data_IF_769873525261
#
_entry.id   IF_769873525261
#
_cell.length_a   1.000
_cell.length_b   1.000
_cell.length_c   1.000
_cell.angle_alpha   90.00
_cell.angle_beta   90.00
_cell.angle_gamma   90.00
#
_symmetry.space_group_name_H-M   'P 1'
#
loop_
_entity.id
_entity.type
_entity.pdbx_description
1 polymer ?
#
# COMPACT_ATOMS: atom_id res chain seq x y z
N UNK A 1 -0.28 -16.52 -17.15
CA UNK A 1 -0.20 -16.38 -15.58
C UNK A 1 0.73 -15.77 -15.01
N UNK A 2 0.04 -14.80 -13.82
CA UNK A 2 1.16 -14.14 -13.78
C UNK A 2 1.69 -14.59 -11.83
N UNK A 3 3.10 -14.81 -12.01
CA UNK A 3 3.09 -15.57 -10.86
C UNK A 3 4.40 -14.70 -9.42
N UNK A 4 4.52 -13.43 -10.24
CA UNK A 4 4.63 -12.70 -9.38
C UNK A 4 4.32 -10.96 -9.96
N UNK A 5 3.60 -10.85 -8.39
CA UNK A 5 2.80 -9.35 -8.44
C UNK A 5 4.12 -8.26 -7.73
N UNK A 6 4.12 -6.94 -8.13
CA UNK A 6 5.18 -5.65 -7.74
C UNK A 6 4.18 -5.49 -6.38
N UNK A 7 5.01 -5.14 -5.51
CA UNK A 7 4.02 -4.27 -4.33
C UNK A 7 4.95 -3.45 -3.67
N UNK A 8 4.15 -2.46 -3.68
CA UNK A 8 4.90 -1.22 -3.05
C UNK A 8 4.46 -0.89 -1.32
N UNK A 9 5.39 -0.96 -0.36
CA UNK A 9 4.76 -0.54 1.01
C UNK A 9 5.63 0.46 1.38
N UNK A 10 5.23 1.32 2.08
CA UNK A 10 5.33 2.64 2.64
C UNK A 10 4.71 2.79 3.70
N UNK A 11 5.90 3.09 4.94
CA UNK A 11 5.62 3.47 5.52
C UNK A 11 7.06 4.00 6.37
N UNK A 12 6.76 5.03 7.14
CA UNK A 12 8.00 5.91 8.35
C UNK A 12 8.64 4.75 8.69
N UNK A 13 8.21 3.32 9.67
CA UNK A 13 8.88 2.68 10.32
C UNK A 13 9.68 1.65 9.65
N UNK A 14 10.92 1.50 9.95
CA UNK A 14 11.24 0.47 9.29
C UNK A 14 10.88 -1.18 9.89
N UNK A 15 10.06 -0.98 10.91
CA UNK A 15 10.05 -2.57 11.18
C UNK A 15 8.82 -2.79 10.79
N UNK A 16 8.22 -2.17 10.38
CA UNK A 16 7.08 -2.22 9.44
C UNK A 16 7.18 -3.15 7.83
N UNK A 17 8.18 -2.31 7.61
CA UNK A 17 8.51 -2.40 6.25
C UNK A 17 9.03 -3.97 5.94
N UNK A 18 9.88 -4.19 7.49
CA UNK A 18 10.29 -5.30 7.21
C UNK A 18 9.71 -6.82 7.55
N UNK A 19 8.52 -6.32 8.37
CA UNK A 19 7.27 -7.26 8.67
C UNK A 19 6.69 -7.83 7.28
N UNK A 20 5.97 -6.53 6.55
CA UNK A 20 5.46 -6.84 5.25
C UNK A 20 6.26 -7.73 4.23
N UNK A 21 7.92 -7.21 4.23
CA UNK A 21 8.65 -8.33 3.00
C UNK A 21 8.70 -9.71 3.64
N UNK A 22 8.95 -9.87 4.71
CA UNK A 22 9.04 -11.09 5.31
C UNK A 22 7.95 -12.58 5.47
N UNK A 23 6.41 -11.45 5.37
CA UNK A 23 5.44 -11.86 5.49
C UNK A 23 5.03 -11.94 3.84
N UNK A 24 5.45 -11.00 2.81
CA UNK A 24 4.67 -11.38 1.41
C UNK A 24 5.90 -12.04 0.41
N UNK A 25 7.35 -12.57 0.94
CA UNK A 25 8.11 -12.57 -0.34
C UNK A 25 7.84 -14.04 -0.15
N UNK A 26 7.71 -14.52 0.28
CA UNK A 26 7.43 -15.99 0.47
C UNK A 26 6.32 -16.77 -0.11
N UNK A 27 5.40 -15.80 0.08
CA UNK A 27 4.20 -16.10 -1.21
C UNK A 27 3.94 -16.06 -2.26
N UNK A 28 6.19 -15.49 -3.14
CA UNK A 28 5.79 -15.11 -4.16
C UNK A 28 5.40 -13.90 -4.75
N UNK A 29 5.14 -12.95 -3.67
CA UNK A 29 5.31 -11.46 -4.34
C UNK A 29 6.83 -10.71 -4.62
N UNK A 30 7.08 -9.78 -5.15
CA UNK A 30 8.03 -9.12 -5.15
C UNK A 30 7.95 -7.77 -4.15
N UNK A 31 8.67 -7.16 -3.42
CA UNK A 31 8.05 -6.28 -2.13
C UNK A 31 9.21 -5.28 -2.48
N UNK A 32 8.89 -4.10 -2.55
CA UNK A 32 10.14 -3.05 -2.63
C UNK A 32 9.35 -1.75 -1.61
N UNK A 33 10.14 -1.56 -1.01
CA UNK A 33 9.84 -0.46 0.38
C UNK A 33 10.41 0.61 0.35
N UNK A 34 9.42 1.47 1.09
CA UNK A 34 9.98 2.92 1.21
C UNK A 34 9.42 3.57 2.49
N UNK A 35 10.52 4.19 2.59
CA UNK A 35 10.40 5.05 4.23
C UNK A 35 9.51 6.00 4.32
N UNK A 36 9.78 6.80 3.20
CA UNK A 36 9.80 8.20 2.55
C UNK A 36 8.54 8.68 1.29
N UNK A 37 7.11 8.58 1.64
CA UNK A 37 6.38 8.61 0.71
C UNK A 37 6.45 9.50 -0.56
N UNK A 38 7.58 10.73 -0.51
CA UNK A 38 7.71 11.36 -1.90
C UNK A 38 8.38 10.59 -2.43
N UNK A 39 9.44 9.79 -1.86
CA UNK A 39 10.45 8.83 -2.28
C UNK A 39 9.62 7.91 -3.17
N UNK A 40 8.49 7.36 -2.71
CA UNK A 40 7.37 6.06 -3.09
C UNK A 40 6.97 6.91 -4.21
N UNK A 41 6.22 8.20 -4.11
CA UNK A 41 5.84 8.63 -5.33
C UNK A 41 6.91 9.10 -6.53
N UNK A 42 7.90 9.22 -6.17
CA UNK A 42 8.95 9.63 -7.27
C UNK A 42 8.71 8.64 -8.30
N UNK A 43 9.07 6.98 -7.43
CA UNK A 43 9.36 5.83 -7.99
C UNK A 43 8.00 5.48 -9.02
N UNK A 44 6.75 5.70 -8.34
CA UNK A 44 5.50 5.41 -9.13
C UNK A 44 5.23 6.28 -10.43
N UNK A 45 5.89 7.33 -10.14
CA UNK A 45 5.95 8.31 -11.31
C UNK A 45 6.92 7.54 -12.88
N UNK A 46 7.84 7.07 -12.33
CA UNK A 46 8.92 6.86 -13.21
C UNK A 46 8.35 5.28 -13.52
N UNK A 47 7.96 4.40 -12.33
CA UNK A 47 7.96 3.04 -13.02
C UNK A 47 7.07 2.40 -14.08
N UNK A 48 7.73 1.26 -14.87
CA UNK A 48 7.61 0.62 -15.72
C UNK A 48 8.25 -0.55 -15.57
N UNK A 49 7.27 -1.42 -15.12
CA UNK A 49 5.79 -1.36 -14.68
C UNK A 49 5.55 -0.63 -13.73
N UNK A 50 4.50 0.01 -13.72
CA UNK A 50 4.09 0.40 -12.39
C UNK A 50 3.74 -1.07 -11.13
N UNK A 51 3.60 -0.71 -10.06
CA UNK A 51 3.26 -2.02 -8.72
C UNK A 51 1.82 -2.36 -8.95
N UNK A 52 1.32 -3.31 -8.86
CA UNK A 52 0.28 -4.14 -8.70
C UNK A 52 -0.39 -3.68 -7.51
N UNK A 53 -0.01 -3.74 -6.33
CA UNK A 53 -0.68 -3.11 -5.19
C UNK A 53 0.25 -1.78 -4.91
N UNK A 54 -0.37 -1.22 -3.77
CA UNK A 54 0.63 -0.22 -3.16
C UNK A 54 0.09 -0.30 -1.61
N UNK A 55 0.88 -0.76 -0.38
CA UNK A 55 0.29 -0.25 0.67
C UNK A 55 0.95 0.81 1.40
N UNK A 56 0.23 1.74 2.40
CA UNK A 56 0.60 2.61 2.63
C UNK A 56 0.06 2.85 3.94
N UNK A 57 0.88 3.49 4.60
CA UNK A 57 0.50 3.71 6.21
C UNK A 57 -0.43 5.05 6.09
N UNK A 58 -0.70 5.43 6.95
CA UNK A 58 -1.39 6.92 6.59
C UNK A 58 -0.82 7.94 7.36
N UNK A 59 -0.60 7.72 8.59
CA UNK A 59 0.77 8.34 9.65
C UNK A 59 1.68 8.50 8.99
N UNK A 60 1.97 9.02 8.12
CA UNK A 60 3.76 9.41 7.80
C UNK A 60 4.01 10.85 7.88
N UNK A 61 5.31 11.15 7.55
CA UNK A 61 5.74 12.49 7.15
C UNK A 61 5.63 12.85 6.37
N UNK A 62 5.73 13.86 5.97
CA UNK A 62 5.24 14.94 4.98
C UNK A 62 4.01 14.95 4.53
N UNK A 63 3.52 13.87 3.83
CA UNK A 63 2.16 13.60 3.55
C UNK A 63 1.33 12.53 3.97
N UNK A 64 0.10 12.42 4.22
CA UNK A 64 -0.42 11.09 4.78
C UNK A 64 -0.42 10.46 3.69
N UNK A 65 -1.24 8.95 4.48
CA UNK A 65 -1.19 8.11 2.98
C UNK A 65 -2.60 8.12 1.69
N UNK A 66 -3.58 8.69 2.48
CA UNK A 66 -4.45 9.48 1.50
C UNK A 66 -4.42 10.70 0.36
N UNK A 67 -3.19 11.29 0.95
CA UNK A 67 -2.74 12.69 0.06
C UNK A 67 -1.63 11.28 -0.94
N UNK A 68 -1.26 10.56 -0.44
CA UNK A 68 -0.65 9.72 -1.51
C UNK A 68 -1.28 9.04 -2.51
N UNK A 69 -2.10 8.57 -2.07
CA UNK A 69 -3.01 7.91 -2.86
C UNK A 69 -3.82 8.68 -3.95
N UNK A 70 -4.19 9.84 -3.71
CA UNK A 70 -4.57 10.79 -4.49
C UNK A 70 -3.76 11.27 -5.52
N UNK A 71 -2.11 11.52 -4.84
CA UNK A 71 -1.45 11.72 -5.97
C UNK A 71 -1.30 10.46 -7.04
N UNK A 72 -0.98 9.54 -6.62
CA UNK A 72 -1.03 8.07 -7.62
C UNK A 72 -1.96 7.94 -8.58
N UNK A 73 -3.31 8.23 -7.87
CA UNK A 73 -4.24 8.00 -8.44
C UNK A 73 -4.94 9.06 -9.61
N UNK A 74 -4.27 10.19 -9.42
CA UNK A 74 -4.31 11.08 -10.86
C UNK A 74 -3.09 10.41 -11.65
N UNK A 75 -2.13 9.63 -11.54
CA UNK A 75 -1.86 9.17 -12.24
C UNK A 75 -1.97 8.25 -13.28
N UNK A 76 -2.43 7.17 -12.46
CA UNK A 76 -3.10 6.21 -12.64
C UNK A 76 -4.12 5.78 -11.55
N UNK A 77 -5.42 5.72 -12.68
CA UNK A 77 -6.50 5.81 -11.65
C UNK A 77 -6.88 4.30 -10.86
N UNK A 78 -6.47 3.27 -11.91
CA UNK A 78 -7.02 2.66 -11.43
C UNK A 78 -6.32 1.10 -10.95
N UNK A 79 -4.97 2.00 -10.32
CA UNK A 79 -4.08 1.68 -9.38
C UNK A 79 -4.62 1.46 -7.87
N UNK A 80 -4.55 0.11 -7.36
CA UNK A 80 -5.10 -0.62 -6.20
C UNK A 80 -4.14 -0.24 -4.85
N UNK A 81 -4.64 -0.01 -3.76
CA UNK A 81 -4.39 0.90 -2.51
C UNK A 81 -4.46 0.13 -1.59
N UNK A 82 -3.92 -0.21 -0.36
CA UNK A 82 -4.18 -1.11 0.83
C UNK A 82 -3.63 0.47 1.85
N UNK A 83 -4.53 0.84 2.52
CA UNK A 83 -4.27 1.78 3.75
C UNK A 83 -4.74 1.19 4.87
N UNK A 84 -3.34 1.20 5.60
CA UNK A 84 -2.93 0.82 6.94
C UNK A 84 -3.45 1.82 8.04
N UNK A 85 -3.95 1.69 9.16
CA UNK A 85 -3.61 2.92 10.09
C UNK A 85 -4.55 2.52 11.58
N UNK A 86 -3.69 2.93 12.45
CA UNK A 86 -3.90 2.97 13.62
C UNK A 86 -5.08 3.78 14.27
N UNK A 87 -4.87 4.82 13.88
CA UNK A 87 -6.11 6.12 14.48
C UNK A 87 -6.74 6.49 13.91
N UNK A 88 -6.80 6.25 12.66
CA UNK A 88 -8.15 6.82 11.50
C UNK A 88 -9.03 5.22 11.30
N UNK A 89 -10.32 6.02 11.22
CA UNK A 89 -11.50 5.26 11.20
C UNK A 89 -11.95 5.31 9.82
N UNK A 90 -13.21 4.89 9.23
CA UNK A 90 -13.84 4.62 8.00
C UNK A 90 -13.73 5.91 7.79
N UNK A 91 -14.19 7.42 8.69
CA UNK A 91 -14.96 8.46 8.38
C UNK A 91 -14.10 9.19 8.22
N UNK A 92 -12.57 8.93 7.66
CA UNK A 92 -11.63 9.62 7.46
C UNK A 92 -12.00 9.73 6.29
N UNK A 93 -11.44 8.94 5.69
CA UNK A 93 -11.45 9.02 3.61
C UNK A 93 -12.56 8.64 3.14
N UNK A 94 -13.76 8.89 3.69
CA UNK A 94 -15.29 8.16 3.27
C UNK A 94 -15.26 9.37 2.44
N UNK A 95 -14.84 10.74 2.96
CA UNK A 95 -15.39 11.93 1.97
C UNK A 95 -14.02 12.40 1.03
N UNK A 96 -13.06 11.40 1.02
CA UNK A 96 -11.78 11.47 0.72
C UNK A 96 -11.99 11.68 -0.96
N UNK A 97 -12.09 12.33 -1.82
CA UNK A 97 -11.60 12.18 -3.53
C UNK A 97 -10.97 10.96 -4.07
N UNK A 98 -10.59 10.26 -3.85
CA UNK A 98 -9.55 8.61 -3.99
C UNK A 98 -9.97 8.34 -2.92
N UNK A 99 -10.27 6.79 -2.89
CA UNK A 99 -10.27 6.10 -1.80
C UNK A 99 -9.25 5.01 -1.77
N UNK A 100 -8.64 4.34 -0.41
CA UNK A 100 -8.22 2.98 -0.83
C UNK A 100 -9.44 2.06 -1.13
N UNK A 101 -8.65 0.53 -1.87
CA UNK A 101 -9.60 -0.20 -1.96
C UNK A 101 -9.78 -0.77 -1.08
N UNK A 102 -8.99 -0.61 0.42
CA UNK A 102 -9.32 -1.53 1.05
C UNK A 102 -8.35 -0.80 2.40
N UNK A 103 -8.70 -0.83 3.42
CA UNK A 103 -8.26 -0.56 4.48
C UNK A 103 -7.87 -2.09 5.63
N UNK A 104 -6.74 -1.57 6.63
CA UNK A 104 -6.68 -2.27 7.70
C UNK A 104 -6.35 -1.83 8.59
N UNK A 105 -6.69 -2.33 9.85
CA UNK A 105 -6.53 -1.83 10.79
C UNK A 105 -5.40 -2.20 11.51
N UNK A 106 -4.39 -1.17 12.52
CA UNK A 106 -3.05 -1.55 13.08
C UNK A 106 -3.99 -1.85 14.39
N UNK A 107 -3.61 -2.53 15.41
CA UNK A 107 -2.39 -3.26 14.77
C UNK A 107 -2.82 -4.54 14.11
N UNK A 108 -2.53 -5.15 13.16
CA UNK A 108 -3.17 -6.25 12.37
C UNK A 108 -1.62 -7.77 12.39
N UNK A 109 -2.42 -9.03 12.02
CA UNK A 109 -1.89 -10.08 11.99
C UNK A 109 -1.33 -10.49 10.79
N UNK A 110 -0.12 -10.73 11.16
CA UNK A 110 0.47 -11.30 9.33
C UNK A 110 -0.95 -11.95 8.62
N UNK A 111 -1.34 -13.00 8.68
CA UNK A 111 -2.90 -13.40 8.33
C UNK A 111 -3.73 -12.22 7.66
N UNK A 112 -3.66 -11.73 8.13
CA UNK A 112 -5.00 -10.45 8.09
C UNK A 112 -4.19 -8.97 6.64
N UNK A 113 -2.71 -9.43 7.09
CA UNK A 113 -2.40 -8.56 5.53
C UNK A 113 -2.70 -9.60 4.35
N UNK A 114 -2.27 -10.82 4.75
CA UNK A 114 -2.26 -11.91 3.61
C UNK A 114 -3.49 -12.11 2.96
N UNK A 115 -4.25 -11.92 3.96
CA UNK A 115 -6.03 -11.59 3.23
C UNK A 115 -6.41 -10.62 2.62
N UNK A 116 -5.93 -9.18 2.54
CA UNK A 116 -6.17 -7.92 2.24
C UNK A 116 -5.64 -8.31 1.07
N UNK A 117 -4.00 -8.48 0.89
CA UNK A 117 -3.04 -8.26 -0.27
C UNK A 117 -3.57 -9.12 -1.70
N UNK A 118 -4.75 -10.65 -1.06
CA UNK A 118 -5.11 -11.88 -1.79
C UNK A 118 -6.03 -11.29 -2.17
N UNK A 119 -7.02 -10.86 -1.65
CA UNK A 119 -8.33 -10.24 -2.14
C UNK A 119 -7.97 -9.01 -2.93
N UNK A 120 -7.19 -8.11 -2.82
CA UNK A 120 -6.68 -7.27 -3.81
C UNK A 120 -6.32 -8.02 -4.80
N UNK A 121 -5.50 -8.68 -5.05
CA UNK A 121 -4.71 -8.93 -6.16
C UNK A 121 -5.09 -10.07 -6.67
N UNK A 122 -5.58 -11.20 -6.46
CA UNK A 122 -6.16 -12.48 -6.86
C UNK A 122 -7.08 -12.31 -7.55
N UNK A 123 -7.08 -12.93 -8.70
CA UNK A 123 -8.68 -12.62 -9.46
C UNK A 123 -9.45 -13.77 -9.01
N UNK A 124 -11.00 -14.17 -9.13
CA UNK A 124 -11.88 -14.73 -8.53
C UNK A 124 -12.11 -15.57 -9.92
#
# INVERSE_FOLDING_TARGET
MKTEALIYVVDDEPMLLELATVVLEPLGYTVKTFRDPETALQNFVRAQPQPDLVITDYAMHKINGLELIHACKKIQPKQKFLLLSGTVDEQVYRDAPFKPDRFLAKPYKARQLIQAVRALLEPR
#
